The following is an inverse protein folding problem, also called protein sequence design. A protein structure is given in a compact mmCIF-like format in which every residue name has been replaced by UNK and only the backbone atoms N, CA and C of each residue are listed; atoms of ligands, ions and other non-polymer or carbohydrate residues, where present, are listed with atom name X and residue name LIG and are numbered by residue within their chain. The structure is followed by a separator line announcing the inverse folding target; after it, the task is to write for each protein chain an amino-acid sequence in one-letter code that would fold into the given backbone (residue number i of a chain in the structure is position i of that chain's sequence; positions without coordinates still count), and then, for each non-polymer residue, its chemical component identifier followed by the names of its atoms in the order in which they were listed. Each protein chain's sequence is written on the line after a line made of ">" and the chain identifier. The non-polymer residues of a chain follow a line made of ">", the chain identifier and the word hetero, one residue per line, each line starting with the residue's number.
data_IF_894010251830
#
_entry.id   IF_894010251830
#
_cell.length_a   1.000
_cell.length_b   1.000
_cell.length_c   1.000
_cell.angle_alpha   90.00
_cell.angle_beta   90.00
_cell.angle_gamma   90.00
#
_symmetry.space_group_name_H-M   'P 1'
#
loop_
_entity.id
_entity.type
_entity.pdbx_description
1 polymer ?
#
# COMPACT_ATOMS: atom_id res chain seq x y z
N UNK A 1 -37.40 29.62 -44.32
CA UNK A 1 -38.01 29.18 -43.07
C UNK A 1 -37.49 27.45 -43.16
N UNK A 2 -36.04 27.71 -42.59
CA UNK A 2 -35.53 26.50 -42.72
C UNK A 2 -34.93 26.45 -41.58
N UNK A 3 -35.34 24.85 -40.83
CA UNK A 3 -35.18 24.29 -39.71
C UNK A 3 -33.66 23.52 -39.46
N UNK A 4 -32.77 24.29 -39.95
CA UNK A 4 -31.29 23.32 -39.88
C UNK A 4 -30.01 24.30 -39.16
N UNK A 5 -30.05 24.38 -37.35
CA UNK A 5 -29.29 25.15 -36.90
C UNK A 5 -28.57 24.42 -35.84
N UNK A 6 -27.97 23.33 -35.53
CA UNK A 6 -27.11 22.72 -35.07
C UNK A 6 -25.63 22.24 -35.68
N UNK A 7 -24.50 23.58 -35.97
CA UNK A 7 -23.38 22.69 -36.44
C UNK A 7 -23.02 22.26 -35.52
N UNK A 8 -22.36 21.09 -35.49
CA UNK A 8 -21.36 20.25 -34.46
C UNK A 8 -20.57 20.09 -35.31
N UNK A 9 -19.40 20.84 -34.77
CA UNK A 9 -18.13 21.19 -35.10
C UNK A 9 -17.42 19.81 -34.06
N UNK A 10 -17.25 18.58 -35.10
CA UNK A 10 -16.33 17.19 -35.06
C UNK A 10 -15.37 17.22 -35.69
N UNK A 11 -13.98 18.01 -35.46
CA UNK A 11 -12.88 18.00 -35.94
C UNK A 11 -12.30 16.68 -36.34
N UNK A 12 -12.47 15.56 -36.68
CA UNK A 12 -12.03 14.19 -36.89
C UNK A 12 -13.16 13.28 -37.68
N UNK A 13 -13.04 13.34 -38.80
CA UNK A 13 -13.95 12.26 -39.64
C UNK A 13 -12.94 10.66 -38.92
N UNK A 14 -14.17 9.90 -38.54
CA UNK A 14 -13.69 8.71 -38.05
C UNK A 14 -14.81 7.97 -39.03
N UNK A 15 -13.90 7.50 -40.60
CA UNK A 15 -15.02 6.66 -41.80
C UNK A 15 -14.91 5.22 -41.10
N UNK A 16 -16.52 4.57 -40.77
CA UNK A 16 -16.65 3.25 -40.70
C UNK A 16 -17.12 2.55 -41.78
N UNK A 17 -16.19 1.81 -42.59
CA UNK A 17 -16.37 0.89 -43.39
C UNK A 17 -16.92 -0.31 -43.51
N UNK A 18 -18.17 -0.59 -43.55
CA UNK A 18 -18.48 -1.90 -43.92
C UNK A 18 -17.61 -2.67 -44.24
N UNK A 19 -17.15 -3.87 -44.06
CA UNK A 19 -16.70 -5.32 -44.23
C UNK A 19 -17.63 -5.88 -45.19
N UNK A 20 -17.44 -6.69 -45.91
CA UNK A 20 -18.93 -7.28 -46.22
C UNK A 20 -18.44 -9.02 -45.94
N UNK A 21 -19.01 -9.05 -44.71
CA UNK A 21 -18.90 -10.85 -43.91
C UNK A 21 -20.45 -11.26 -44.03
N UNK A 22 -20.75 -12.35 -44.64
CA UNK A 22 -21.51 -12.32 -44.64
C UNK A 22 -22.61 -13.02 -43.42
N UNK A 23 -21.70 -12.93 -42.31
CA UNK A 23 -22.52 -12.72 -41.09
C UNK A 23 -22.62 -11.67 -39.89
N UNK A 24 -22.41 -10.61 -40.67
CA UNK A 24 -23.19 -9.30 -40.31
C UNK A 24 -22.60 -8.97 -38.69
N UNK A 25 -21.48 -9.84 -38.43
CA UNK A 25 -20.89 -9.33 -36.71
C UNK A 25 -19.67 -8.61 -36.80
N UNK A 26 -18.74 -7.99 -37.88
CA UNK A 26 -17.79 -7.63 -37.16
C UNK A 26 -17.64 -6.44 -38.10
N UNK A 27 -17.84 -5.14 -36.82
CA UNK A 27 -17.37 -3.80 -37.19
C UNK A 27 -16.21 -3.18 -37.21
N UNK A 28 -14.93 -3.11 -37.98
CA UNK A 28 -13.96 -2.51 -38.07
C UNK A 28 -13.34 -1.26 -38.21
N UNK A 29 -12.76 -0.72 -37.05
CA UNK A 29 -12.77 1.11 -36.85
C UNK A 29 -11.15 1.11 -37.43
N UNK A 30 -11.08 1.91 -38.35
CA UNK A 30 -9.83 2.11 -39.04
C UNK A 30 -9.60 3.84 -38.28
N UNK A 31 -8.72 3.69 -38.02
CA UNK A 31 -8.07 5.41 -37.67
C UNK A 31 -6.66 5.50 -38.63
N UNK A 32 -7.02 6.10 -39.53
CA UNK A 32 -5.64 6.62 -40.64
C UNK A 32 -4.96 7.64 -39.32
N UNK A 33 -3.86 7.40 -38.83
CA UNK A 33 -2.87 8.06 -37.91
C UNK A 33 -1.48 6.94 -38.36
N UNK A 34 -0.45 7.57 -39.01
CA UNK A 34 0.66 7.26 -39.47
C UNK A 34 1.54 6.25 -38.24
N UNK A 35 1.32 4.85 -38.40
CA UNK A 35 2.07 3.72 -36.90
C UNK A 35 1.57 3.15 -36.03
N UNK A 36 0.06 3.41 -35.76
CA UNK A 36 -1.25 2.76 -34.55
C UNK A 36 -1.47 1.65 -35.13
N UNK A 37 -1.57 0.53 -34.22
CA UNK A 37 -2.23 -0.62 -34.30
C UNK A 37 -3.60 -0.64 -34.33
N UNK A 38 -4.30 -1.45 -35.76
CA UNK A 38 -5.99 -1.40 -35.62
C UNK A 38 -6.39 -1.93 -34.48
N UNK A 39 -7.81 -1.45 -33.68
CA UNK A 39 -8.22 -2.37 -32.82
C UNK A 39 -9.67 -3.01 -33.35
N UNK A 40 -9.39 -4.47 -33.03
CA UNK A 40 -10.82 -5.00 -33.83
C UNK A 40 -11.39 -5.03 -32.53
N UNK A 41 -12.82 -4.54 -32.66
CA UNK A 41 -13.85 -4.97 -31.99
C UNK A 41 -14.66 -6.40 -31.93
N UNK A 42 -14.98 -7.11 -30.60
CA UNK A 42 -15.92 -8.43 -30.83
C UNK A 42 -17.06 -7.99 -29.95
N UNK A 43 -18.30 -8.27 -30.32
CA UNK A 43 -19.81 -8.45 -29.90
C UNK A 43 -19.58 -9.37 -28.36
N UNK A 44 -18.83 -9.51 -28.20
CA UNK A 44 -19.13 -10.88 -27.23
C UNK A 44 -18.30 -11.04 -25.82
N UNK A 45 -17.93 -9.34 -25.76
CA UNK A 45 -17.52 -8.80 -24.30
C UNK A 45 -16.17 -9.42 -23.57
N UNK A 46 -15.09 -9.63 -24.82
CA UNK A 46 -13.82 -9.58 -23.95
C UNK A 46 -12.64 -8.53 -25.09
N UNK A 47 -12.53 -7.74 -24.85
CA UNK A 47 -11.48 -7.13 -25.18
C UNK A 47 -9.73 -7.96 -25.34
N UNK A 48 -9.67 -8.73 -26.13
CA UNK A 48 -8.09 -8.95 -26.07
C UNK A 48 -7.02 -7.94 -27.13
N UNK A 49 -6.11 -7.83 -26.06
CA UNK A 49 -5.48 -6.89 -26.76
C UNK A 49 -4.19 -8.15 -27.34
N UNK A 50 -4.43 -8.08 -28.34
CA UNK A 50 -3.24 -9.27 -29.07
C UNK A 50 -2.06 -7.81 -29.18
N UNK A 51 -1.00 -8.53 -28.43
CA UNK A 51 0.27 -7.97 -28.88
C UNK A 51 0.91 -9.09 -29.93
N UNK A 52 1.62 -8.44 -31.06
CA UNK A 52 1.84 -9.50 -32.30
C UNK A 52 3.60 -10.44 -31.73
N UNK A 53 3.72 -10.88 -31.71
CA UNK A 53 5.01 -11.75 -30.96
C UNK A 53 5.47 -12.21 -29.85
N UNK A 54 4.63 -13.02 -28.81
CA UNK A 54 4.94 -13.88 -27.83
C UNK A 54 4.27 -15.56 -28.18
N UNK A 55 4.67 -16.51 -28.33
CA UNK A 55 4.35 -17.76 -28.50
C UNK A 55 4.26 -18.01 -26.73
N UNK A 56 3.86 -19.17 -26.42
CA UNK A 56 2.78 -19.60 -25.35
C UNK A 56 4.32 -20.18 -24.70
N UNK A 57 4.69 -18.56 -23.78
CA UNK A 57 5.18 -19.15 -23.06
C UNK A 57 4.36 -17.99 -21.92
N UNK A 58 4.23 -18.83 -20.35
CA UNK A 58 3.53 -18.43 -19.24
C UNK A 58 4.41 -16.88 -18.88
N UNK A 59 3.86 -15.71 -18.59
CA UNK A 59 4.44 -14.87 -18.48
C UNK A 59 5.73 -15.05 -17.26
N UNK A 60 6.72 -15.08 -17.58
CA UNK A 60 7.93 -14.97 -16.96
C UNK A 60 7.68 -14.17 -15.77
N UNK A 61 7.54 -14.20 -14.63
CA UNK A 61 7.55 -13.47 -13.11
C UNK A 61 8.75 -12.36 -13.55
N UNK A 62 8.80 -11.23 -13.53
CA UNK A 62 9.81 -10.36 -13.46
C UNK A 62 10.32 -9.92 -11.67
N UNK A 63 11.15 -11.04 -11.63
CA UNK A 63 11.71 -11.19 -10.14
C UNK A 63 12.70 -9.59 -9.90
N UNK A 64 12.24 -9.13 -9.13
CA UNK A 64 12.97 -7.65 -8.68
C UNK A 64 14.07 -8.56 -8.32
N UNK A 65 15.07 -7.67 -9.75
CA UNK A 65 16.78 -8.31 -9.19
C UNK A 65 17.30 -7.71 -7.54
N UNK A 66 16.95 -8.94 -6.76
CA UNK A 66 17.36 -8.91 -5.61
C UNK A 66 19.22 -8.56 -5.78
N UNK A 67 19.39 -7.28 -5.06
CA UNK A 67 21.09 -7.07 -5.17
C UNK A 67 21.74 -7.97 -4.82
N UNK A 68 22.44 -8.83 -5.62
CA UNK A 68 23.31 -9.82 -5.78
C UNK A 68 24.66 -9.46 -4.84
N UNK A 69 25.10 -10.12 -3.83
CA UNK A 69 25.88 -10.41 -3.26
C UNK A 69 27.20 -9.82 -3.67
N UNK A 70 27.29 -9.15 -5.05
CA UNK A 70 28.23 -8.65 -5.51
C UNK A 70 29.08 -7.03 -5.37
N UNK A 71 28.60 -6.04 -3.95
CA UNK A 71 28.94 -4.81 -4.04
C UNK A 71 29.84 -4.70 -2.83
N UNK A 72 30.98 -5.03 -2.72
CA UNK A 72 32.02 -4.49 -1.92
C UNK A 72 31.71 -3.11 -1.93
N UNK A 73 31.31 -2.76 -0.34
CA UNK A 73 31.80 -1.01 0.38
C UNK A 73 30.44 -0.04 -0.10
N UNK A 74 29.11 -0.48 0.58
CA UNK A 74 28.91 0.39 1.66
C UNK A 74 28.98 0.12 3.11
N UNK A 75 29.28 0.69 3.74
CA UNK A 75 28.81 0.29 5.13
C UNK A 75 27.64 0.79 5.79
N UNK A 76 26.71 0.06 5.65
CA UNK A 76 25.22 0.53 5.66
C UNK A 76 25.16 -0.78 7.17
N UNK A 77 24.86 0.34 8.01
CA UNK A 77 24.78 -0.37 9.44
C UNK A 77 23.56 -0.75 9.88
N UNK A 78 23.65 -2.29 9.96
CA UNK A 78 22.41 -3.11 10.28
C UNK A 78 21.34 -2.30 11.34
N UNK A 79 20.49 -2.31 10.75
CA UNK A 79 19.45 -1.50 11.95
C UNK A 79 18.74 -2.50 12.87
N UNK A 80 18.32 -2.66 13.94
CA UNK A 80 17.83 -3.12 14.79
C UNK A 80 16.46 -2.88 14.75
N UNK A 81 15.17 -4.04 14.13
CA UNK A 81 13.65 -3.52 14.40
C UNK A 81 12.98 -4.40 15.05
N UNK A 82 12.29 -3.76 15.62
CA UNK A 82 11.15 -4.42 16.64
C UNK A 82 9.92 -4.45 15.65
N UNK A 83 9.11 -5.55 15.67
CA UNK A 83 7.62 -5.32 14.85
C UNK A 83 6.69 -6.15 15.93
N UNK A 84 5.90 -5.49 16.30
CA UNK A 84 4.67 -5.60 17.08
C UNK A 84 3.74 -5.94 15.94
N UNK A 85 3.84 -7.12 15.92
CA UNK A 85 2.49 -8.12 14.97
C UNK A 85 2.38 -8.75 13.77
N UNK A 86 2.22 -10.20 14.32
CA UNK A 86 2.87 -11.39 13.07
C UNK A 86 1.35 -11.39 12.22
N UNK A 87 0.93 -10.56 11.92
CA UNK A 87 0.04 -10.61 11.01
C UNK A 87 0.34 -10.35 9.72
N UNK A 88 -0.39 -10.46 8.15
CA UNK A 88 -0.19 -10.77 7.03
C UNK A 88 0.83 -9.23 6.68
N UNK A 89 0.53 -8.41 6.80
CA UNK A 89 1.26 -7.00 6.61
C UNK A 89 2.50 -6.95 7.39
N UNK A 90 2.30 -7.08 9.11
CA UNK A 90 3.69 -7.23 9.94
C UNK A 90 4.83 -8.07 9.41
N UNK A 91 4.67 -9.75 9.02
CA UNK A 91 4.95 -10.48 8.19
C UNK A 91 5.64 -10.28 7.10
N UNK A 92 5.02 -9.73 6.17
CA UNK A 92 5.71 -9.23 4.84
C UNK A 92 6.72 -8.04 5.06
N UNK A 93 6.14 -7.24 5.99
CA UNK A 93 7.47 -5.89 6.34
C UNK A 93 8.54 -6.42 6.84
N UNK A 94 8.11 -7.32 7.62
CA UNK A 94 9.47 -7.93 8.47
C UNK A 94 10.21 -8.52 7.61
N UNK A 95 9.57 -9.88 6.96
CA UNK A 95 10.71 -10.03 6.07
C UNK A 95 11.05 -9.66 4.77
N UNK A 96 10.77 -8.90 4.51
CA UNK A 96 11.19 -7.45 3.55
C UNK A 96 12.47 -6.89 4.04
N UNK A 97 12.38 -5.88 5.41
CA UNK A 97 13.32 -5.85 6.41
C UNK A 97 14.30 -6.65 6.81
N UNK A 98 14.70 -8.24 7.16
CA UNK A 98 15.42 -8.93 7.39
C UNK A 98 16.10 -9.16 6.12
N UNK A 99 15.31 -9.44 5.07
CA UNK A 99 16.00 -9.86 3.15
C UNK A 99 17.20 -8.50 2.84
N UNK A 100 16.36 -7.79 3.50
CA UNK A 100 17.31 -5.84 3.73
C UNK A 100 19.01 -6.44 4.16
N UNK A 101 19.03 -6.78 4.73
CA UNK A 101 20.07 -6.92 5.66
C UNK A 101 20.30 -6.35 7.28
N UNK A 102 18.30 -6.08 7.68
CA UNK A 102 18.45 -5.55 8.91
C UNK A 102 18.65 -7.08 9.91
N UNK A 103 18.26 -6.67 11.01
CA UNK A 103 18.45 -7.68 12.61
C UNK A 103 16.15 -7.30 13.02
N UNK A 104 15.57 -8.26 12.95
CA UNK A 104 14.35 -8.10 12.74
C UNK A 104 13.85 -8.94 13.49
N UNK A 105 13.29 -8.47 14.42
CA UNK A 105 11.79 -9.37 15.40
C UNK A 105 11.04 -9.33 15.62
N UNK A 106 10.41 -9.75 15.71
CA UNK A 106 8.68 -10.19 15.48
C UNK A 106 7.81 -10.80 16.94
N UNK A 107 7.06 -9.69 17.27
CA UNK A 107 6.04 -10.00 18.46
C UNK A 107 4.76 -10.54 17.69
N UNK A 108 3.86 -11.27 18.96
CA UNK A 108 2.61 -11.81 18.73
C UNK A 108 1.79 -11.75 19.90
N UNK A 109 0.63 -10.77 19.70
CA UNK A 109 0.32 -11.68 21.17
C UNK A 109 -0.20 -13.07 21.36
N UNK A 110 -0.33 -13.23 19.98
CA UNK A 110 -0.97 -15.24 20.18
C UNK A 110 0.46 -16.00 20.27
N UNK A 111 0.33 -16.39 21.71
CA UNK A 111 1.79 -17.50 22.04
C UNK A 111 1.93 -18.54 20.30
N UNK A 112 0.62 -18.79 20.25
CA UNK A 112 0.66 -20.01 19.39
C UNK A 112 1.00 -20.26 17.93
N UNK A 113 0.78 -18.62 17.72
CA UNK A 113 1.14 -17.85 16.67
C UNK A 113 2.86 -17.56 16.42
N UNK A 114 3.64 -17.45 16.98
CA UNK A 114 5.06 -17.27 17.91
C UNK A 114 5.64 -18.63 17.37
N UNK A 115 4.97 -19.68 17.87
CA UNK A 115 5.15 -21.10 18.24
C UNK A 115 5.15 -21.63 16.44
N UNK A 116 4.39 -21.85 15.97
CA UNK A 116 3.92 -22.06 14.66
C UNK A 116 4.80 -21.17 13.53
N UNK A 117 5.18 -20.09 13.74
CA UNK A 117 5.99 -19.46 13.05
C UNK A 117 7.49 -19.26 12.70
N UNK A 118 8.32 -19.93 14.25
CA UNK A 118 9.31 -20.26 14.06
C UNK A 118 9.47 -21.40 13.82
N UNK A 119 8.49 -22.66 14.21
CA UNK A 119 8.78 -23.68 13.49
C UNK A 119 8.27 -24.39 12.50
N UNK A 120 7.74 -23.39 11.83
CA UNK A 120 7.44 -24.06 9.87
C UNK A 120 7.89 -22.97 9.04
N UNK A 121 8.51 -21.49 8.94
CA UNK A 121 8.49 -20.72 9.05
C UNK A 121 8.02 -20.38 7.57
N UNK A 122 6.27 -20.59 7.70
CA UNK A 122 5.37 -20.83 7.29
C UNK A 122 4.06 -19.49 7.20
N UNK A 123 3.32 -18.52 6.81
CA UNK A 123 2.82 -17.79 7.14
C UNK A 123 1.32 -17.86 6.30
N UNK A 124 0.02 -18.75 7.08
CA UNK A 124 -0.74 -19.16 5.97
C UNK A 124 -1.19 -18.41 5.25
N UNK A 125 -1.21 -17.09 5.40
CA UNK A 125 -2.15 -16.13 4.39
C UNK A 125 -0.83 -15.20 3.40
N UNK A 126 0.40 -15.66 3.33
CA UNK A 126 1.08 -15.53 2.18
C UNK A 126 1.70 -16.70 1.48
N UNK A 127 0.96 -17.25 1.08
CA UNK A 127 1.98 -18.64 0.25
C UNK A 127 3.03 -18.37 -0.76
N UNK A 128 3.79 -18.77 -0.67
CA UNK A 128 5.34 -18.83 -1.32
C UNK A 128 6.47 -17.84 -0.81
N UNK A 129 5.40 -17.06 -0.04
CA UNK A 129 6.55 -16.43 1.28
C UNK A 129 7.79 -17.07 1.88
N UNK A 130 8.88 -17.20 1.48
CA UNK A 130 10.54 -17.93 2.27
C UNK A 130 10.22 -16.49 3.42
N UNK A 131 10.06 -17.21 4.82
CA UNK A 131 10.75 -16.32 5.66
C UNK A 131 12.14 -17.42 6.34
N UNK A 132 12.72 -15.83 5.88
CA UNK A 132 14.45 -16.08 6.51
C UNK A 132 14.89 -17.06 7.71
N UNK A 133 15.82 -17.53 8.14
CA UNK A 133 16.23 -18.24 9.47
C UNK A 133 16.66 -17.17 9.93
N UNK A 134 17.17 -15.99 9.76
CA UNK A 134 17.56 -14.91 10.53
C UNK A 134 16.66 -14.19 11.65
N UNK A 135 15.03 -14.31 10.98
CA UNK A 135 14.28 -13.90 11.26
C UNK A 135 13.65 -14.41 12.63
N UNK A 136 14.06 -13.52 13.63
CA UNK A 136 13.76 -13.96 15.05
C UNK A 136 12.15 -13.25 15.42
N UNK A 137 11.37 -14.59 15.87
CA UNK A 137 10.08 -14.54 17.06
C UNK A 137 10.39 -14.20 18.42
N UNK A 138 9.42 -13.58 19.36
CA UNK A 138 9.41 -13.76 20.24
C UNK A 138 7.71 -13.55 21.03
N UNK A 139 7.63 -13.76 22.30
CA UNK A 139 6.58 -13.78 22.83
C UNK A 139 6.89 -12.68 24.29
N UNK A 140 8.13 -12.41 24.20
CA UNK A 140 8.12 -10.76 24.67
C UNK A 140 7.79 -9.57 24.16
N UNK A 141 6.71 -8.95 24.36
CA UNK A 141 7.05 -7.51 24.31
C UNK A 141 8.20 -6.15 24.89
N UNK A 142 8.93 -6.88 26.04
CA UNK A 142 9.89 -6.57 26.40
C UNK A 142 11.13 -6.60 25.10
N UNK A 143 11.51 -7.49 24.87
CA UNK A 143 12.21 -8.13 23.64
C UNK A 143 12.47 -7.26 23.09
N UNK A 144 10.96 -6.93 21.86
CA UNK A 144 10.91 -6.47 20.91
C UNK A 144 10.99 -4.99 20.75
N UNK A 145 10.85 -4.79 22.17
CA UNK A 145 10.65 -3.02 22.10
C UNK A 145 12.33 -2.83 22.70
N UNK A 146 13.06 -3.10 23.01
CA UNK A 146 14.21 -2.94 24.03
C UNK A 146 15.18 -2.97 22.78
N UNK A 147 16.07 -1.54 22.82
CA UNK A 147 17.51 -2.12 22.06
C UNK A 147 17.12 -2.16 20.42
N UNK A 148 16.16 -1.35 20.25
CA UNK A 148 16.01 -1.38 18.80
C UNK A 148 16.02 0.31 18.08
N UNK A 149 16.69 0.12 17.00
CA UNK A 149 16.20 1.60 15.72
C UNK A 149 15.08 2.31 15.76
N UNK A 150 14.39 1.18 15.77
CA UNK A 150 12.93 1.22 14.57
C UNK A 150 11.94 0.43 15.68
N UNK A 151 10.67 0.59 16.19
CA UNK A 151 9.76 -0.16 16.43
C UNK A 151 8.61 -0.04 15.44
N UNK A 152 7.89 -1.02 14.57
CA UNK A 152 7.49 -1.61 13.77
C UNK A 152 5.85 -1.96 14.51
N UNK A 153 4.67 -1.03 14.06
CA UNK A 153 3.36 -1.54 14.38
C UNK A 153 2.80 -1.54 13.67
N UNK A 154 2.52 -3.40 13.88
CA UNK A 154 1.67 -3.96 12.21
C UNK A 154 0.47 -4.61 13.07
N UNK A 155 -0.54 -3.87 14.21
CA UNK A 155 -1.58 -4.96 14.96
C UNK A 155 -2.86 -4.43 14.25
N UNK A 156 -3.60 -4.83 14.21
CA UNK A 156 -4.80 -4.23 13.80
C UNK A 156 -5.12 -3.50 14.19
N UNK A 157 -5.87 -2.59 13.79
CA UNK A 157 -6.27 -0.64 14.51
C UNK A 157 -6.66 -0.81 15.69
N UNK A 158 -7.62 -1.89 16.13
CA UNK A 158 -8.68 -2.12 17.15
C UNK A 158 -7.87 -2.07 18.17
N UNK A 159 -6.42 -3.16 17.92
CA UNK A 159 -5.50 -3.28 19.14
C UNK A 159 -4.29 -2.35 19.27
N UNK A 160 -3.77 -1.34 18.82
CA UNK A 160 -2.98 -0.65 18.87
C UNK A 160 -2.81 0.31 19.88
N UNK A 161 -3.97 0.87 20.91
CA UNK A 161 -3.90 1.62 22.00
C UNK A 161 -3.70 0.51 22.98
N UNK A 162 -4.18 -0.63 22.80
CA UNK A 162 -3.55 -1.85 23.99
C UNK A 162 -2.59 -2.86 23.87
N UNK A 163 -1.88 -2.52 22.15
CA UNK A 163 -0.57 -2.59 22.96
C UNK A 163 0.63 -1.60 22.83
N UNK A 164 0.22 -0.38 22.40
CA UNK A 164 0.29 0.69 23.05
C UNK A 164 0.93 0.78 24.78
N UNK A 165 -0.16 0.06 25.46
CA UNK A 165 -0.38 0.12 26.75
C UNK A 165 0.85 -0.42 27.07
N UNK A 166 0.83 -1.63 26.30
CA UNK A 166 1.72 -2.92 26.99
C UNK A 166 3.07 -2.39 26.40
N UNK A 167 3.49 -1.76 25.62
CA UNK A 167 4.51 -1.68 25.45
C UNK A 167 5.23 -0.48 25.60
N UNK A 168 4.63 0.57 26.14
CA UNK A 168 5.07 1.88 26.42
C UNK A 168 6.04 1.63 27.45
N UNK A 169 6.21 1.08 28.81
CA UNK A 169 7.06 0.51 29.44
C UNK A 169 8.61 0.33 28.93
N UNK A 170 8.47 -0.37 27.62
CA UNK A 170 9.74 -0.78 27.53
C UNK A 170 10.39 0.21 26.08
N UNK A 171 9.64 1.13 25.84
CA UNK A 171 10.02 2.21 24.46
C UNK A 171 11.19 3.00 25.22
N UNK A 172 11.92 3.49 24.86
CA UNK A 172 12.79 4.35 25.12
C UNK A 172 12.88 5.69 24.81
N UNK A 173 13.36 6.77 25.42
CA UNK A 173 13.39 8.38 25.10
C UNK A 173 13.72 8.34 23.69
N UNK A 174 13.23 9.16 22.61
CA UNK A 174 14.05 9.31 21.29
C UNK A 174 13.43 8.46 20.12
N UNK A 175 12.19 7.48 20.70
CA UNK A 175 12.75 5.89 20.35
C UNK A 175 11.70 6.53 18.71
N UNK A 176 12.06 5.90 17.45
CA UNK A 176 10.94 5.91 16.55
C UNK A 176 10.40 4.78 16.27
N UNK A 177 8.99 5.41 16.27
CA UNK A 177 8.09 4.39 16.02
C UNK A 177 6.94 4.51 14.41
N UNK A 178 6.92 3.35 14.23
CA UNK A 178 6.32 3.57 12.83
C UNK A 178 5.05 2.25 12.40
N UNK A 179 4.02 3.20 12.30
CA UNK A 179 2.40 2.82 12.25
C UNK A 179 2.41 2.61 10.83
N UNK A 180 1.75 1.25 10.88
CA UNK A 180 1.29 1.01 9.31
C UNK A 180 -0.09 0.08 9.42
N UNK A 181 -0.86 0.72 10.60
CA UNK A 181 -2.19 0.20 10.85
C UNK A 181 -3.29 1.05 9.78
N UNK A 182 -3.97 0.76 9.61
CA UNK A 182 -5.38 1.28 8.63
C UNK A 182 -6.58 1.69 9.39
N UNK A 183 -6.97 2.51 10.09
CA UNK A 183 -8.05 3.05 10.53
C UNK A 183 -8.04 3.99 11.71
N UNK A 184 -9.24 4.00 12.35
CA UNK A 184 -9.19 5.09 13.47
C UNK A 184 -10.18 4.94 14.70
N UNK A 185 -9.66 5.09 15.47
CA UNK A 185 -10.44 4.50 17.08
C UNK A 185 -11.65 5.36 17.00
N UNK A 186 -12.88 4.37 17.22
CA UNK A 186 -14.31 4.81 17.09
C UNK A 186 -14.97 6.28 18.24
N UNK A 187 -14.34 5.97 19.62
CA UNK A 187 -14.76 7.05 20.47
C UNK A 187 -13.93 7.93 20.43
N UNK A 188 -12.90 7.95 20.25
CA UNK A 188 -11.63 9.23 19.91
C UNK A 188 -11.94 10.13 18.66
N UNK A 189 -12.00 9.34 17.68
CA UNK A 189 -11.91 9.59 16.39
C UNK A 189 -10.33 9.82 15.70
N UNK A 190 -9.30 9.47 17.02
CA UNK A 190 -8.32 9.40 16.55
C UNK A 190 -7.59 8.31 15.40
N UNK A 191 -6.57 9.16 14.85
CA UNK A 191 -5.44 8.42 14.27
C UNK A 191 -4.61 7.32 14.55
N UNK A 192 -4.09 6.47 14.20
CA UNK A 192 -3.50 5.61 15.00
C UNK A 192 -2.41 5.93 15.55
N UNK A 193 -1.38 6.93 14.69
CA UNK A 193 -0.36 7.58 15.31
C UNK A 193 -0.83 8.95 16.52
N UNK A 194 -2.38 9.10 16.61
CA UNK A 194 -2.72 9.92 17.67
C UNK A 194 -3.29 9.01 18.57
N UNK A 195 -3.38 7.74 18.05
CA UNK A 195 -3.46 6.86 19.67
C UNK A 195 -2.78 6.66 20.18
N UNK A 196 -1.39 6.32 19.41
CA UNK A 196 0.12 5.98 19.80
C UNK A 196 0.29 7.08 20.82
N UNK A 197 0.72 8.71 20.37
CA UNK A 197 0.80 9.85 20.89
C UNK A 197 -0.16 9.76 22.38
N UNK A 198 -1.41 9.86 22.01
CA UNK A 198 -2.21 9.48 23.59
C UNK A 198 -1.68 8.07 24.46
N UNK A 199 -1.57 7.32 24.50
CA UNK A 199 -0.96 6.31 24.89
C UNK A 199 0.22 6.81 25.42
N UNK A 200 0.93 7.11 24.80
CA UNK A 200 2.80 7.71 25.59
C UNK A 200 2.66 8.42 26.24
N UNK A 201 1.32 9.62 25.88
CA UNK A 201 2.14 10.76 26.89
C UNK A 201 1.20 10.70 28.18
N UNK A 202 0.72 9.19 28.64
CA UNK A 202 0.02 9.21 29.66
C UNK A 202 1.98 9.44 30.70
N UNK A 203 1.48 9.53 32.10
CA UNK A 203 2.22 9.42 33.39
C UNK A 203 3.27 8.01 33.38
N UNK A 204 4.79 8.79 33.30
CA UNK A 204 5.97 7.69 33.68
C UNK A 204 6.19 7.06 31.40
N UNK A 205 5.44 7.94 30.75
CA UNK A 205 5.61 7.63 29.31
C UNK A 205 7.10 8.19 28.83
N UNK A 206 7.39 7.37 27.61
CA UNK A 206 8.93 8.13 26.79
C UNK A 206 8.93 9.36 26.54
N UNK A 207 9.83 9.84 26.42
CA UNK A 207 9.52 11.76 25.68
C UNK A 207 10.44 11.78 24.52
N UNK A 208 9.83 12.68 23.73
CA UNK A 208 10.80 12.89 22.42
C UNK A 208 10.70 12.17 21.20
N UNK A 209 9.61 10.67 21.39
CA UNK A 209 9.37 9.55 20.33
C UNK A 209 8.81 10.32 19.41
N UNK A 210 9.67 9.90 17.87
CA UNK A 210 9.10 10.32 16.60
C UNK A 210 7.89 9.31 16.50
N UNK A 211 6.88 9.47 16.10
CA UNK A 211 5.92 9.20 15.11
C UNK A 211 5.99 8.66 13.27
N UNK A 212 6.05 7.95 12.97
CA UNK A 212 5.98 8.28 11.23
C UNK A 212 4.80 6.86 10.79
N UNK A 213 3.82 7.66 9.95
CA UNK A 213 3.06 6.63 9.41
C UNK A 213 3.49 6.28 7.95
N UNK A 214 3.09 4.65 7.99
CA UNK A 214 3.98 4.60 6.65
C UNK A 214 2.50 3.90 5.79
N UNK A 215 1.88 4.36 4.70
CA UNK A 215 0.95 4.27 4.05
C UNK A 215 1.08 4.20 2.30
N UNK A 216 0.58 3.68 1.52
CA UNK A 216 0.33 3.65 0.25
C UNK A 216 -0.46 2.06 -0.42
N UNK A 217 -0.29 2.31 -1.70
CA UNK A 217 -0.60 1.09 -2.42
C UNK A 217 0.38 -0.30 -1.96
N UNK A 218 -0.22 -0.83 -0.97
CA UNK A 218 0.67 -1.92 -0.18
C UNK A 218 -0.31 -3.11 0.18
N UNK A 219 -0.03 -4.20 -1.08
CA UNK A 219 -0.78 -5.39 -0.83
C UNK A 219 -0.18 -6.21 -0.44
N UNK A 220 -0.17 -6.57 0.55
CA UNK A 220 0.94 -7.52 1.83
C UNK A 220 1.55 -9.11 1.02
N UNK A 221 0.68 -9.40 0.09
CA UNK A 221 1.25 -10.97 -0.87
C UNK A 221 2.16 -10.51 -2.03
N UNK A 222 1.98 -9.30 -2.05
CA UNK A 222 2.68 -8.72 -3.44
C UNK A 222 3.99 -8.56 -2.79
N UNK A 223 4.52 -7.85 -1.88
CA UNK A 223 5.51 -7.06 -0.96
C UNK A 223 5.65 -8.43 -0.71
N UNK A 224 5.24 -9.74 0.04
CA UNK A 224 6.16 -11.20 0.36
C UNK A 224 6.34 -11.53 -1.11
N UNK A 225 6.25 -11.17 -1.94
CA UNK A 225 6.61 -11.71 -3.47
C UNK A 225 8.02 -11.02 -3.96
N UNK A 226 8.26 -10.01 -3.09
CA UNK A 226 9.17 -8.91 -3.55
C UNK A 226 9.07 -7.98 -5.08
N UNK A 227 7.10 -8.29 -5.52
CA UNK A 227 7.14 -7.27 -6.31
C UNK A 227 6.77 -5.73 -6.20
N UNK A 228 7.52 -5.07 -7.24
CA UNK A 228 7.63 -3.65 -6.83
C UNK A 228 6.13 -2.59 -6.55
N UNK A 229 6.71 -1.87 -5.13
CA UNK A 229 5.77 -1.43 -3.92
C UNK A 229 6.45 0.00 -4.33
N UNK A 230 5.22 1.06 -4.25
CA UNK A 230 5.62 2.03 -3.21
C UNK A 230 4.81 3.04 -1.89
N UNK A 231 5.33 3.26 -1.46
CA UNK A 231 5.19 3.83 0.26
C UNK A 231 5.28 5.09 0.30
N UNK A 232 4.31 5.80 1.24
CA UNK A 232 4.86 7.17 1.86
C UNK A 232 4.89 6.77 3.23
N UNK A 233 6.65 7.20 3.73
CA UNK A 233 6.92 7.94 4.75
C UNK A 233 6.17 8.97 5.52
N UNK A 234 5.44 9.02 6.03
CA UNK A 234 4.60 10.35 6.81
C UNK A 234 5.18 10.74 8.21
N UNK A 235 5.54 11.72 8.32
CA UNK A 235 5.75 12.42 9.72
C UNK A 235 6.31 14.04 9.41
N UNK A 236 5.45 15.01 9.72
CA UNK A 236 6.30 16.36 10.28
C UNK A 236 7.29 16.73 10.66
N UNK A 237 8.19 15.66 10.89
CA UNK A 237 9.79 15.78 11.43
C UNK A 237 10.34 14.77 10.09
N UNK A 238 11.16 15.68 9.40
CA UNK A 238 11.33 15.48 8.25
C UNK A 238 12.55 14.74 8.37
N UNK A 239 13.50 14.95 9.26
CA UNK A 239 14.22 13.57 9.45
C UNK A 239 14.23 12.56 10.25
N UNK A 240 12.87 12.11 10.92
CA UNK A 240 12.54 10.89 10.71
C UNK A 240 11.74 10.28 9.49
N UNK A 241 11.13 10.92 8.83
CA UNK A 241 10.69 10.52 7.83
C UNK A 241 11.58 10.01 6.38
N UNK A 242 12.85 10.68 6.87
CA UNK A 242 14.00 10.51 5.61
C UNK A 242 14.85 9.06 6.43
N UNK A 243 14.69 9.39 7.57
CA UNK A 243 15.48 7.65 8.22
C UNK A 243 14.31 6.67 8.53
N UNK A 244 13.28 6.73 8.30
CA UNK A 244 12.67 5.72 7.91
C UNK A 244 12.00 4.96 6.42
N UNK A 245 12.39 6.29 5.22
CA UNK A 245 12.41 6.19 4.04
C UNK A 245 14.21 5.65 3.71
N UNK A 246 14.98 5.72 4.08
CA UNK A 246 16.42 4.97 4.48
C UNK A 246 15.98 3.60 4.50
N UNK A 247 15.62 3.20 5.88
CA UNK A 247 15.06 2.09 6.34
C UNK A 247 14.52 1.13 5.83
N UNK A 248 13.51 1.21 4.92
CA UNK A 248 12.61 1.02 4.00
C UNK A 248 12.56 1.13 2.53
N UNK A 249 13.42 1.60 2.14
CA UNK A 249 13.73 1.41 0.65
C UNK A 249 14.39 0.41 0.12
N UNK A 250 14.26 -0.31 -0.60
CA UNK A 250 14.87 -0.81 -1.76
C UNK A 250 14.73 -1.62 -2.67
N UNK A 251 15.33 -2.42 -3.20
CA UNK A 251 15.45 -2.95 -4.95
C UNK A 251 13.79 -2.78 -5.08
N UNK A 252 12.78 -3.44 -4.59
CA UNK A 252 11.34 -3.64 -4.62
C UNK A 252 10.63 -2.92 -4.02
N UNK A 253 11.18 -2.35 -2.95
CA UNK A 253 10.04 -0.64 -2.18
C UNK A 253 10.48 0.12 -2.37
N UNK A 254 9.88 1.27 -3.12
CA UNK A 254 10.14 2.84 -3.20
C UNK A 254 9.50 3.65 -1.97
N UNK A 255 10.02 4.45 -0.77
CA UNK A 255 9.34 5.19 -0.36
C UNK A 255 9.55 6.54 -0.62
N UNK A 256 8.83 7.13 -0.26
CA UNK A 256 8.68 8.46 -0.47
C UNK A 256 8.31 9.60 0.54
N UNK A 257 8.48 10.71 1.04
CA UNK A 257 8.26 11.38 2.25
C UNK A 257 7.21 12.21 2.31
N UNK A 258 6.30 12.54 3.17
CA UNK A 258 5.56 13.49 3.13
C UNK A 258 5.49 14.23 4.72
N UNK A 259 5.06 15.44 5.03
CA UNK A 259 4.87 16.05 6.12
C UNK A 259 3.73 16.23 6.82
N UNK A 260 2.27 15.72 6.19
CA UNK A 260 1.12 15.60 6.60
C UNK A 260 0.90 14.25 6.68
N UNK A 261 1.11 12.91 7.94
CA UNK A 261 0.85 12.37 8.76
C UNK A 261 -0.12 11.77 9.08
N UNK A 262 -1.49 13.23 9.25
CA UNK A 262 -2.64 13.06 9.33
C UNK A 262 -3.71 12.75 8.34
N UNK A 263 -3.08 13.45 7.07
CA UNK A 263 -4.03 13.51 5.59
C UNK A 263 -3.22 11.84 5.44
N UNK A 264 -2.45 11.38 4.98
CA UNK A 264 -2.23 9.83 5.16
C UNK A 264 -2.43 8.78 5.58
N UNK A 265 -2.83 8.94 6.79
CA UNK A 265 -3.21 7.94 7.70
C UNK A 265 -4.90 8.24 7.46
N UNK A 266 -5.46 9.40 7.05
CA UNK A 266 -6.93 9.34 7.14
C UNK A 266 -7.36 8.67 5.60
N UNK A 267 -6.77 9.11 4.82
CA UNK A 267 -6.66 8.68 3.25
C UNK A 267 -6.77 6.70 3.88
N UNK A 268 -5.64 6.42 4.15
CA UNK A 268 -5.65 4.75 4.11
C UNK A 268 -6.69 4.35 4.80
N UNK A 269 -7.33 5.05 6.54
CA UNK A 269 -8.85 4.58 6.70
C UNK A 269 -9.96 4.85 6.36
N UNK A 270 -10.10 5.79 5.53
CA UNK A 270 -11.44 5.76 4.70
C UNK A 270 -11.77 5.62 3.47
N UNK A 271 -10.40 4.64 2.81
CA UNK A 271 -10.65 4.36 1.50
C UNK A 271 -11.50 3.18 1.35
N UNK A 272 -11.06 2.21 2.26
CA UNK A 272 -12.09 0.69 2.34
C UNK A 272 -13.54 1.22 2.11
N UNK A 273 -13.81 2.07 2.73
CA UNK A 273 -15.62 2.14 2.43
C UNK A 273 -16.06 2.57 1.13
N UNK A 274 -14.79 3.37 0.34
CA UNK A 274 -14.79 3.51 -0.88
C UNK A 274 -14.90 2.00 -1.74
N UNK A 275 -13.87 1.31 -1.61
CA UNK A 275 -13.43 0.45 -2.17
C UNK A 275 -14.50 -0.49 -1.91
N UNK A 276 -15.05 -0.55 -0.72
CA UNK A 276 -16.31 -1.78 -0.51
C UNK A 276 -17.43 -1.21 -1.65
N UNK A 277 -18.15 0.02 -1.18
CA UNK A 277 -19.23 0.54 -2.79
C UNK A 277 -18.82 0.15 -4.11
N UNK A 278 -17.74 0.63 -4.53
CA UNK A 278 -16.82 0.18 -6.13
C UNK A 278 -16.95 -1.58 -5.73
N UNK A 279 -16.50 -2.45 -4.99
CA UNK A 279 -17.02 -3.70 -5.23
C UNK A 279 -18.38 -4.32 -5.02
N UNK A 280 -19.34 -3.38 -4.57
CA UNK A 280 -20.75 -3.90 -4.61
C UNK A 280 -21.29 -3.64 -5.85
N UNK A 281 -20.97 -2.35 -6.44
CA UNK A 281 -21.22 -2.03 -7.38
C UNK A 281 -20.70 -2.97 -8.87
N UNK A 282 -19.96 -3.26 -8.46
CA UNK A 282 -18.84 -4.35 -9.55
C UNK A 282 -19.50 -5.30 -9.30
N UNK A 283 -20.09 -6.14 -8.30
CA UNK A 283 -20.82 -7.30 -8.06
C UNK A 283 -22.12 -7.58 -8.98
N UNK A 284 -22.94 -6.06 -8.49
CA UNK A 284 -24.20 -6.05 -9.13
C UNK A 284 -23.82 -6.00 -10.78
N UNK A 285 -23.18 -5.98 -11.24
CA UNK A 285 -22.88 -5.80 -12.99
C UNK A 285 -23.02 -4.36 -12.98
N UNK A 286 -22.61 -3.14 -12.47
CA UNK A 286 -22.51 -2.07 -13.08
C UNK A 286 -20.96 -1.82 -13.62
N UNK A 287 -21.06 -0.77 -14.73
CA UNK A 287 -20.16 -1.05 -15.42
C UNK A 287 -18.80 -0.17 -14.99
N UNK A 288 -17.75 -0.10 -15.78
CA UNK A 288 -16.61 0.56 -15.51
C UNK A 288 -16.72 2.35 -15.29
N UNK A 289 -17.78 2.94 -15.69
CA UNK A 289 -17.96 4.31 -16.12
C UNK A 289 -18.78 4.74 -14.23
N UNK A 290 -19.61 3.50 -13.69
CA UNK A 290 -19.88 3.66 -12.78
C UNK A 290 -18.88 3.57 -11.39
N UNK A 291 -17.93 2.37 -11.81
CA UNK A 291 -16.50 1.89 -10.83
C UNK A 291 -15.46 3.52 -10.89
N UNK A 292 -15.81 4.08 -12.00
CA UNK A 292 -14.67 5.37 -12.24
C UNK A 292 -15.60 6.60 -11.62
N UNK A 293 -16.98 6.44 -11.28
CA UNK A 293 -17.85 7.79 -10.98
C UNK A 293 -17.16 7.23 -9.10
N UNK A 294 -17.67 6.20 -8.56
CA UNK A 294 -17.47 5.92 -7.53
C UNK A 294 -16.42 6.34 -6.92
N UNK A 295 -15.37 5.78 -7.37
CA UNK A 295 -13.58 6.28 -7.02
C UNK A 295 -13.49 7.69 -7.21
N UNK A 296 -13.88 8.66 -8.05
CA UNK A 296 -13.91 10.12 -8.32
C UNK A 296 -14.22 10.83 -7.15
N UNK A 297 -15.78 10.89 -7.09
CA UNK A 297 -16.50 10.91 -6.01
C UNK A 297 -15.95 10.28 -4.46
N UNK A 298 -15.77 9.05 -4.41
CA UNK A 298 -15.19 8.95 -3.21
C UNK A 298 -13.88 9.58 -3.06
N UNK A 299 -12.90 9.69 -3.59
CA UNK A 299 -11.55 10.23 -2.94
C UNK A 299 -11.95 11.89 -2.80
N UNK A 300 -12.80 12.60 -3.63
CA UNK A 300 -12.98 13.99 -3.36
C UNK A 300 -14.19 14.07 -1.94
N UNK A 301 -14.69 12.97 -1.61
CA UNK A 301 -15.52 12.95 -0.12
C UNK A 301 -14.63 12.96 0.94
N UNK A 302 -13.25 12.00 0.86
CA UNK A 302 -12.77 12.02 1.81
C UNK A 302 -11.28 13.35 1.39
N UNK A 303 -11.18 13.57 0.46
CA UNK A 303 -10.19 15.09 0.62
C UNK A 303 -11.33 16.36 1.34
N UNK A 304 -12.27 16.32 1.19
CA UNK A 304 -12.94 16.81 1.91
C UNK A 304 -13.44 17.28 3.62
N UNK A 305 -13.00 15.94 4.21
CA UNK A 305 -12.95 15.34 5.24
C UNK A 305 -11.60 15.83 5.66
N UNK A 306 -10.84 15.62 5.10
CA UNK A 306 -9.32 15.64 5.62
C UNK A 306 -9.18 17.42 5.76
N UNK A 307 -9.48 17.74 4.58
CA UNK A 307 -9.11 19.52 4.55
C UNK A 307 -9.51 19.64 5.69
N UNK A 308 -11.23 19.48 6.16
CA UNK A 308 -11.92 19.86 7.42
C UNK A 308 -11.52 19.63 8.49
N UNK A 309 -10.38 18.55 8.75
CA UNK A 309 -9.74 18.13 9.62
C UNK A 309 -7.85 18.90 9.80
N UNK A 310 -7.49 19.54 8.87
CA UNK A 310 -6.69 20.46 8.37
C UNK A 310 -5.41 19.89 8.16
N UNK A 311 -6.12 18.65 6.96
CA UNK A 311 -5.12 18.09 5.91
C UNK A 311 -4.87 18.91 5.15
N UNK A 312 -3.35 18.54 4.18
CA UNK A 312 -3.34 19.12 2.85
C UNK A 312 -4.19 18.18 1.70
N UNK A 313 -4.75 18.91 1.03
CA UNK A 313 -5.54 18.24 -0.12
C UNK A 313 -4.93 17.59 -0.87
N UNK A 314 -3.62 17.93 -1.32
CA UNK A 314 -2.27 17.10 -2.33
C UNK A 314 -2.19 16.05 -1.74
N UNK A 315 -2.11 15.32 -0.56
CA UNK A 315 -2.20 14.62 -0.36
C UNK A 315 -3.00 13.39 -0.51
N UNK A 316 -4.31 13.31 -0.63
CA UNK A 316 -5.41 12.40 -1.03
C UNK A 316 -5.10 12.55 -2.80
N UNK A 317 -4.65 13.50 -3.80
CA UNK A 317 -3.85 12.88 -4.64
C UNK A 317 -2.85 11.90 -5.18
N UNK A 318 -2.04 11.93 -4.39
CA UNK A 318 -0.87 11.15 -3.71
C UNK A 318 -1.07 9.66 -3.38
N UNK A 319 -0.14 8.60 -3.58
CA UNK A 319 -0.10 7.82 -3.41
C UNK A 319 -0.91 6.84 -2.41
N UNK A 320 -0.97 7.38 -1.13
CA UNK A 320 -1.45 7.17 0.06
C UNK A 320 -3.26 7.16 0.25
N UNK A 321 -3.76 8.22 -1.17
CA UNK A 321 -5.02 8.89 -1.26
C UNK A 321 -5.50 7.94 -2.22
N UNK A 322 -5.17 8.50 -3.84
CA UNK A 322 -5.99 7.64 -4.99
C UNK A 322 -4.96 6.42 -5.19
N UNK A 323 -3.66 6.55 -4.83
CA UNK A 323 -2.82 5.52 -5.51
C UNK A 323 -3.25 4.39 -4.37
N UNK A 324 -3.58 4.44 -3.30
CA UNK A 324 -4.58 2.93 -2.80
C UNK A 324 -5.68 2.92 -2.39
N UNK A 325 -6.54 3.54 -3.40
CA UNK A 325 -7.42 3.28 -3.69
C UNK A 325 -8.17 2.70 -4.95
#
# INVERSE_FOLDING_TARGET
>A
MNPDGVQTVCSKRVMCTKTDDPSGKLCAMRQAVDGAPAFVYNEHNKAHRAWPGTGANSPQRVQCPLRGADTEDTNVTKKKIGVLGAGTWGMALARMLCVSGNDVQVWSALPAEVENLSATRVHPNLPGMKIPEELQFTKSIEEVCTGKDVLLFAVPSVFVRSTTAKARPYIPDGQILVDVAKGMEPDTLYTMTEVIADELNREGGPKGVKLVALSGPTHAEEVALDLPTTIVSACPDAAAAEYVQDVFSNTCMRVYTNADIKGVELSGALKNVIALGVGISTGLGYGDNARAALITRGIAEIARLGVAMGCNIHTFAGLAGIGDL
#
